data_IF_979312599976
#
_entry.id   IF_979312599976
#
_cell.length_a   1.000
_cell.length_b   1.000
_cell.length_c   1.000
_cell.angle_alpha   90.00
_cell.angle_beta   90.00
_cell.angle_gamma   90.00
#
_symmetry.space_group_name_H-M   'P 1'
#
loop_
_entity.id
_entity.type
_entity.pdbx_description
1 polymer ?
#
# COMPACT_ATOMS: atom_id res chain seq x y z
N UNK A 1 13.62 2.99 -15.36
CA UNK A 1 12.95 4.11 -14.62
C UNK A 1 12.02 3.30 -13.78
N UNK A 2 11.66 3.49 -12.58
CA UNK A 2 10.67 3.06 -11.63
C UNK A 2 9.62 4.14 -11.26
N UNK A 3 8.66 3.85 -10.76
CA UNK A 3 7.18 4.83 -10.68
C UNK A 3 6.31 4.63 -9.54
N UNK A 4 6.59 5.43 -8.23
CA UNK A 4 5.79 5.04 -7.59
C UNK A 4 4.62 5.53 -7.53
N UNK A 5 3.39 4.62 -7.11
CA UNK A 5 2.11 4.37 -7.10
C UNK A 5 1.77 4.64 -6.11
N UNK A 6 0.66 5.68 -4.89
CA UNK A 6 0.21 5.62 -3.65
C UNK A 6 -1.28 5.31 -3.76
N UNK A 7 -1.69 4.07 -3.44
CA UNK A 7 -3.02 4.43 -2.91
C UNK A 7 -3.95 4.72 -1.51
N UNK A 8 -5.04 5.44 -1.43
CA UNK A 8 -5.40 5.62 -0.67
C UNK A 8 -6.58 4.25 -0.50
N UNK A 9 -6.58 3.19 0.83
CA UNK A 9 -7.88 2.78 1.06
C UNK A 9 -8.83 2.47 2.19
N UNK A 10 -10.12 2.71 2.08
CA UNK A 10 -10.96 2.44 3.33
C UNK A 10 -10.72 1.59 4.43
N UNK A 11 -9.92 0.80 4.36
CA UNK A 11 -9.52 -0.02 5.43
C UNK A 11 -7.54 -0.05 5.28
N UNK A 12 -7.08 -0.01 6.45
CA UNK A 12 -5.79 -0.62 6.40
C UNK A 12 -5.65 -2.38 5.41
N UNK A 13 -4.94 -2.37 4.41
CA UNK A 13 -4.77 -3.67 3.81
C UNK A 13 -3.70 -4.47 5.03
N UNK A 14 -4.24 -5.62 4.86
CA UNK A 14 -3.60 -6.65 5.59
C UNK A 14 -2.48 -7.77 4.77
N UNK A 15 -1.89 -8.08 4.93
CA UNK A 15 -0.55 -9.08 4.38
C UNK A 15 -1.40 -9.97 3.77
N UNK A 16 -2.80 -10.83 4.17
CA UNK A 16 -2.77 -11.33 3.31
C UNK A 16 -3.70 -10.81 2.08
N UNK A 17 -4.56 -10.13 1.90
CA UNK A 17 -4.94 -9.16 0.87
C UNK A 17 -4.34 -8.64 0.05
N UNK A 18 -3.03 -8.40 0.54
CA UNK A 18 -1.74 -8.03 -0.72
C UNK A 18 -0.80 -9.32 -1.38
N UNK A 19 -0.97 -10.22 -0.20
CA UNK A 19 -0.54 -11.34 -1.08
C UNK A 19 -1.29 -12.28 -2.09
N UNK A 20 -2.71 -11.82 -1.91
CA UNK A 20 -3.66 -12.76 -2.88
C UNK A 20 -3.81 -11.42 -4.31
N UNK A 21 -3.58 -9.93 -3.85
CA UNK A 21 -3.48 -9.39 -5.26
C UNK A 21 -2.20 -9.43 -5.77
N UNK A 22 -1.13 -9.68 -5.29
CA UNK A 22 0.08 -10.60 -6.30
C UNK A 22 -0.31 -11.36 -6.67
N UNK A 23 -0.49 -12.24 -6.22
CA UNK A 23 -0.99 -14.28 -6.97
C UNK A 23 -1.42 -13.63 -8.00
N UNK A 24 -2.41 -12.92 -8.09
CA UNK A 24 -3.37 -12.61 -9.05
C UNK A 24 -2.90 -12.23 -10.15
N UNK A 25 -1.30 -11.96 -10.18
CA UNK A 25 -0.57 -11.36 -11.47
C UNK A 25 -0.19 -12.16 -12.15
N UNK A 26 -0.35 -13.59 -11.30
CA UNK A 26 0.35 -14.87 -12.10
C UNK A 26 1.35 -16.20 -11.40
N UNK A 27 1.32 -17.27 -11.61
CA UNK A 27 1.73 -18.39 -10.98
C UNK A 27 2.92 -17.96 -10.68
N UNK A 28 3.61 -17.72 -11.67
CA UNK A 28 5.37 -17.95 -12.05
C UNK A 28 5.99 -16.47 -11.54
N UNK A 29 4.96 -15.60 -10.71
CA UNK A 29 5.51 -14.51 -9.76
C UNK A 29 6.29 -14.90 -8.71
N UNK A 30 7.09 -14.66 -8.17
CA UNK A 30 7.64 -14.98 -6.89
C UNK A 30 7.65 -13.40 -6.45
N UNK A 31 7.68 -13.83 -4.50
CA UNK A 31 7.83 -13.06 -3.36
C UNK A 31 8.63 -13.02 -2.71
N UNK A 32 9.04 -12.08 -2.15
CA UNK A 32 10.39 -11.50 -1.14
C UNK A 32 10.10 -10.73 -0.05
N UNK A 33 10.19 -11.21 0.85
CA UNK A 33 10.49 -10.39 2.31
C UNK A 33 11.34 -9.69 2.19
N UNK A 34 12.13 -8.53 2.79
CA UNK A 34 12.89 -7.76 3.43
C UNK A 34 13.60 -8.37 4.95
N UNK A 35 14.27 -8.75 5.93
CA UNK A 35 14.34 -9.17 6.92
C UNK A 35 13.32 -8.69 8.22
N UNK A 36 12.95 -7.30 8.28
CA UNK A 36 12.18 -6.90 9.27
C UNK A 36 10.71 -7.04 8.34
N UNK A 37 10.22 -7.29 7.17
CA UNK A 37 8.78 -7.59 7.15
C UNK A 37 8.44 -6.02 6.46
N UNK A 38 9.04 -5.13 6.17
CA UNK A 38 8.65 -3.83 6.18
C UNK A 38 8.47 -3.59 4.54
N UNK A 39 8.99 -4.26 3.46
CA UNK A 39 8.84 -4.23 2.23
C UNK A 39 8.83 -5.66 1.66
N UNK A 40 7.38 -6.28 1.10
CA UNK A 40 7.13 -7.26 -0.06
C UNK A 40 7.10 -6.85 -1.14
N UNK A 41 8.18 -7.50 -2.09
CA UNK A 41 8.06 -7.42 -3.12
C UNK A 41 8.16 -8.64 -4.10
N UNK A 42 7.30 -8.03 -5.15
CA UNK A 42 7.03 -9.15 -6.31
C UNK A 42 7.94 -9.23 -7.27
N UNK A 43 8.76 -10.32 -7.92
CA UNK A 43 9.55 -10.44 -8.42
C UNK A 43 9.54 -11.94 -9.88
N UNK A 44 9.77 -11.55 -10.67
CA UNK A 44 9.92 -12.82 -11.73
C UNK A 44 10.42 -13.97 -11.44
N UNK A 45 9.97 -14.93 -12.34
CA UNK A 45 10.70 -16.40 -11.81
C UNK A 45 12.12 -16.23 -11.91
N UNK A 46 13.25 -15.09 -12.64
CA UNK A 46 14.44 -15.02 -12.03
C UNK A 46 15.14 -14.04 -10.99
N UNK A 47 14.38 -13.69 -10.16
CA UNK A 47 14.02 -12.85 -8.80
C UNK A 47 14.71 -10.94 -9.25
N UNK A 48 13.82 -11.30 -10.11
CA UNK A 48 14.37 -9.76 -10.95
C UNK A 48 12.90 -8.92 -10.08
N UNK A 49 13.17 -7.92 -9.23
CA UNK A 49 11.55 -7.42 -8.69
C UNK A 49 11.14 -6.19 -9.78
N UNK A 50 10.09 -6.87 -9.58
CA UNK A 50 8.90 -5.94 -10.90
C UNK A 50 7.62 -4.78 -9.95
N UNK A 51 7.67 -4.69 -8.64
CA UNK A 51 7.03 -4.31 -7.65
C UNK A 51 7.40 -4.29 -6.53
N UNK A 52 7.61 -3.34 -4.80
CA UNK A 52 7.94 -3.23 -4.18
C UNK A 52 6.62 -2.63 -3.34
N UNK A 53 5.98 -3.23 -2.18
CA UNK A 53 5.25 -2.26 -1.54
C UNK A 53 5.74 -2.40 0.26
N UNK A 54 5.72 -0.74 0.45
CA UNK A 54 6.05 -1.05 1.94
C UNK A 54 4.85 -0.92 3.35
N UNK A 55 5.17 -1.07 4.25
CA UNK A 55 4.10 -1.23 5.11
C UNK A 55 2.92 -0.30 5.07
N UNK A 56 1.95 -0.69 5.13
CA UNK A 56 0.50 0.46 5.31
C UNK A 56 0.88 1.78 6.73
N UNK A 57 0.47 2.77 6.20
CA UNK A 57 -0.06 3.90 7.31
C UNK A 57 -0.82 3.96 7.10
N UNK A 58 -1.72 4.38 8.87
CA UNK A 58 -2.72 4.56 8.65
C UNK A 58 -2.87 6.50 9.28
N UNK A 59 -3.42 6.98 7.91
CA UNK A 59 -3.99 8.14 8.03
C UNK A 59 -5.04 8.73 8.92
N UNK A 60 -4.71 9.05 10.19
CA UNK A 60 -6.01 9.39 11.26
C UNK A 60 -6.36 10.85 11.49
N UNK A 61 -5.64 11.86 10.65
CA UNK A 61 -5.21 13.35 11.03
C UNK A 61 -6.36 13.94 9.92
N UNK A 62 -7.49 14.63 10.11
CA UNK A 62 -8.49 15.03 9.36
C UNK A 62 -7.50 16.27 8.35
N UNK A 63 -7.96 15.98 7.46
CA UNK A 63 -6.53 16.57 6.14
C UNK A 63 -5.81 16.40 5.80
N UNK A 64 -5.30 15.11 6.49
CA UNK A 64 -3.91 14.55 5.95
C UNK A 64 -3.72 13.99 4.93
N UNK A 65 -4.69 13.32 4.43
CA UNK A 65 -4.82 12.57 2.76
C UNK A 65 -4.63 13.68 1.99
N UNK A 66 -5.44 14.89 1.98
CA UNK A 66 -5.54 15.96 1.15
C UNK A 66 -3.61 16.55 1.22
N UNK A 67 -3.02 16.54 2.27
CA UNK A 67 -1.51 17.12 2.50
C UNK A 67 -0.90 16.20 1.75
N UNK A 68 -1.30 14.63 1.84
CA UNK A 68 0.15 13.98 1.54
C UNK A 68 -0.20 13.52 -0.04
N UNK A 69 -1.35 13.67 -0.35
CA UNK A 69 -1.89 13.10 -2.01
C UNK A 69 -2.38 14.44 -2.92
N UNK A 70 -2.39 15.32 -2.18
CA UNK A 70 -3.26 16.48 -3.35
C UNK A 70 -4.38 17.06 -2.60
N UNK A 71 -5.06 18.08 -3.22
CA UNK A 71 -6.36 18.84 -2.53
C UNK A 71 -7.23 17.99 -3.55
N UNK A 72 -7.24 16.97 -4.89
CA UNK A 72 -8.15 16.70 -5.48
C UNK A 72 -8.52 14.76 -4.64
N UNK A 73 -7.72 14.54 -3.45
CA UNK A 73 -8.11 13.39 -3.05
C UNK A 73 -9.16 13.90 -1.73
N UNK A 74 -10.11 13.26 -1.80
CA UNK A 74 -11.39 13.41 -0.65
C UNK A 74 -11.31 11.89 0.13
N UNK A 75 -11.04 11.72 1.32
CA UNK A 75 -10.79 11.12 2.69
C UNK A 75 -12.31 11.12 2.93
N UNK A 76 -12.20 9.48 3.77
CA UNK A 76 -13.72 9.57 3.84
C UNK A 76 -13.60 10.14 5.70
N UNK A 77 -14.78 10.99 6.44
CA UNK A 77 -14.39 11.78 7.32
C UNK A 77 -14.33 10.33 8.55
N UNK A 78 -13.09 10.95 9.56
CA UNK A 78 -12.98 10.01 10.01
C UNK A 78 -14.02 9.53 10.98
N UNK A 79 -14.32 8.24 11.82
CA UNK A 79 -15.01 8.13 12.80
C UNK A 79 -15.32 8.77 14.18
N UNK A 80 -14.76 9.71 14.16
CA UNK A 80 -14.57 10.16 15.64
C UNK A 80 -15.43 12.00 15.16
N UNK A 81 -16.06 12.13 16.27
CA UNK A 81 -16.63 13.79 15.97
C UNK A 81 -15.02 14.71 16.15
N UNK A 82 -15.07 15.76 14.71
CA UNK A 82 -13.85 16.65 15.37
C UNK A 82 -14.24 17.54 16.65
N UNK A 83 -13.57 17.38 17.42
CA UNK A 83 -13.75 17.99 18.75
C UNK A 83 -13.24 19.56 18.23
N UNK A 84 -13.95 20.03 17.90
CA UNK A 84 -13.79 21.98 17.76
C UNK A 84 -13.66 22.46 19.22
#
# INVERSE_FOLDING_TARGET
MTKDVIALTSKMPDTRSLLAGFFAGGPELGLAADQDGAVVRLCTPVGRPLVAVEAPLLVHTPGEAERLLGPEVSAPAPPYPSTS
#
